data_IF_647253909581
#
_entry.id   IF_647253909581
#
_cell.length_a   1.000
_cell.length_b   1.000
_cell.length_c   1.000
_cell.angle_alpha   90.00
_cell.angle_beta   90.00
_cell.angle_gamma   90.00
#
_symmetry.space_group_name_H-M   'P 1'
#
loop_
_entity.id
_entity.type
_entity.pdbx_description
1 polymer ?
#
# COMPACT_ATOMS: atom_id res chain seq x y z
N UNK A 1 13.58 10.39 9.67
CA UNK A 1 12.90 10.55 8.49
C UNK A 1 13.50 11.73 7.80
N UNK A 2 13.38 11.66 6.72
CA UNK A 2 13.76 13.22 5.88
C UNK A 2 12.68 13.77 6.19
N UNK A 3 12.80 15.11 6.26
CA UNK A 3 11.74 16.28 5.65
C UNK A 3 11.62 16.44 4.15
N UNK A 4 10.22 16.53 4.22
CA UNK A 4 9.63 16.89 3.30
C UNK A 4 10.50 18.58 2.48
N UNK A 5 10.76 18.55 1.16
CA UNK A 5 11.49 20.01 0.33
C UNK A 5 10.90 20.95 0.94
N UNK A 6 9.65 20.63 0.15
CA UNK A 6 8.41 22.04 0.09
C UNK A 6 7.52 21.50 1.78
N UNK A 7 7.89 21.68 2.75
CA UNK A 7 7.13 21.56 3.93
C UNK A 7 5.83 21.93 3.93
N UNK A 8 5.23 23.19 3.26
CA UNK A 8 4.29 23.70 3.19
C UNK A 8 3.03 22.39 2.68
N UNK A 9 3.95 21.65 1.84
CA UNK A 9 2.82 20.64 1.52
C UNK A 9 2.60 19.25 1.99
N UNK A 10 3.66 19.62 3.78
CA UNK A 10 3.00 18.37 4.25
C UNK A 10 1.71 18.55 4.94
N UNK A 11 1.03 16.97 4.54
CA UNK A 11 -0.07 16.78 5.18
C UNK A 11 0.24 16.43 6.65
N UNK A 12 0.15 16.99 7.50
CA UNK A 12 -0.10 16.74 9.10
C UNK A 12 -1.08 16.24 9.91
N UNK A 13 -2.52 16.46 9.44
CA UNK A 13 -3.49 15.63 9.88
C UNK A 13 -3.79 14.06 9.34
N UNK A 14 -4.21 13.54 10.74
CA UNK A 14 -3.89 11.84 10.56
C UNK A 14 -5.50 11.88 9.89
N UNK A 15 -6.46 12.44 9.71
CA UNK A 15 -8.17 12.23 9.01
C UNK A 15 -7.54 12.61 7.48
N UNK A 16 -7.11 13.61 6.68
CA UNK A 16 -6.19 13.61 5.71
C UNK A 16 -5.75 11.99 5.15
N UNK A 17 -4.65 12.00 6.13
CA UNK A 17 -4.16 10.92 5.11
C UNK A 17 -5.26 9.86 5.30
N UNK A 18 -6.07 9.34 6.22
CA UNK A 18 -7.09 7.83 5.77
C UNK A 18 -7.99 8.55 4.90
N UNK A 19 -8.24 9.87 4.48
CA UNK A 19 -9.09 9.83 3.21
C UNK A 19 -7.81 9.22 1.97
N UNK A 20 -6.78 9.47 1.71
CA UNK A 20 -6.27 9.23 1.18
C UNK A 20 -5.86 7.53 0.79
N UNK A 21 -5.88 7.39 2.21
CA UNK A 21 -5.57 5.59 2.19
C UNK A 21 -7.30 4.65 1.83
N UNK A 22 -7.95 5.61 1.71
CA UNK A 22 -9.56 4.64 1.38
C UNK A 22 -9.95 5.16 0.24
N UNK A 23 -9.38 6.07 -0.41
CA UNK A 23 -9.65 6.47 -1.59
C UNK A 23 -8.69 6.26 -2.76
N UNK A 24 -7.29 5.66 -2.90
CA UNK A 24 -6.38 5.54 -3.31
C UNK A 24 -6.47 3.61 -2.90
N UNK A 25 -6.80 2.72 -4.87
CA UNK A 25 -6.63 1.21 -4.90
C UNK A 25 -5.86 0.95 -5.32
N UNK A 26 -4.16 1.37 -5.28
CA UNK A 26 -2.79 0.87 -5.46
C UNK A 26 -1.88 1.23 -4.70
N UNK A 27 -1.44 0.56 -4.21
CA UNK A 27 -0.23 0.57 -3.40
C UNK A 27 0.65 -0.12 -4.46
N UNK A 28 2.49 1.14 -3.79
CA UNK A 28 3.29 0.75 -4.90
C UNK A 28 4.68 -0.45 -4.25
N UNK A 29 4.72 -1.27 -4.28
CA UNK A 29 6.40 -1.41 -3.29
C UNK A 29 7.52 -1.80 -3.91
N UNK A 30 8.03 -0.89 -3.56
CA UNK A 30 9.61 -1.13 -3.65
C UNK A 30 10.85 -1.99 -2.64
N UNK A 31 11.58 -3.11 -3.72
CA UNK A 31 12.82 -3.34 -3.26
C UNK A 31 13.89 -3.77 -3.56
N UNK A 32 14.49 -4.42 -3.30
CA UNK A 32 15.46 -5.21 -3.70
C UNK A 32 15.61 -6.27 -4.13
N UNK A 33 15.89 -7.05 -5.49
CA UNK A 33 16.58 -8.50 -5.35
C UNK A 33 17.51 -8.88 -6.10
N UNK A 34 17.55 -9.67 -6.64
CA UNK A 34 18.82 -10.28 -7.69
C UNK A 34 18.91 -9.84 -8.77
N UNK A 35 17.69 -9.33 -9.46
CA UNK A 35 18.28 -8.50 -10.71
C UNK A 35 17.70 -7.02 -10.52
N UNK A 36 17.74 -6.55 -9.40
CA UNK A 36 18.17 -4.96 -9.10
C UNK A 36 16.86 -4.46 -8.19
N UNK A 37 16.41 -3.32 -8.66
CA UNK A 37 15.38 -2.66 -7.89
C UNK A 37 14.22 -3.05 -8.29
N UNK A 38 13.50 -3.47 -7.50
CA UNK A 38 11.54 -3.87 -8.12
C UNK A 38 10.85 -3.19 -7.67
N UNK A 39 9.99 -2.85 -8.48
CA UNK A 39 8.33 -1.81 -8.06
C UNK A 39 7.55 -2.73 -8.52
N UNK A 40 6.40 -3.45 -7.75
CA UNK A 40 5.27 -3.87 -8.13
C UNK A 40 4.22 -3.37 -7.38
N UNK A 41 3.01 -2.80 -8.44
CA UNK A 41 1.77 -2.10 -8.43
C UNK A 41 0.49 -3.43 -7.39
N UNK A 42 0.26 -3.38 -6.50
CA UNK A 42 -0.66 -4.12 -5.65
C UNK A 42 -2.17 -3.35 -5.07
N UNK A 43 -3.10 -4.16 -4.84
CA UNK A 43 -4.12 -3.81 -4.23
C UNK A 43 -3.99 -4.28 -2.91
N UNK A 44 -4.56 -3.37 -1.80
CA UNK A 44 -4.25 -3.56 -0.72
C UNK A 44 -5.42 -3.39 0.24
N UNK A 45 -5.40 -3.35 1.64
CA UNK A 45 -6.26 -3.16 3.05
C UNK A 45 -5.40 -2.56 3.63
N UNK A 46 -5.98 -1.85 4.20
CA UNK A 46 -5.23 -1.66 5.98
C UNK A 46 -5.80 -1.64 7.32
N UNK A 47 -5.06 -1.08 8.35
CA UNK A 47 -5.82 -0.71 9.33
C UNK A 47 -4.95 0.08 10.29
N UNK A 48 -5.22 1.09 10.79
CA UNK A 48 -4.54 2.00 11.60
C UNK A 48 -5.60 2.15 12.82
N UNK A 49 -5.43 1.36 13.80
CA UNK A 49 -5.70 1.80 15.17
C UNK A 49 -4.75 2.60 15.70
N UNK A 50 -6.06 3.67 16.49
CA UNK A 50 -5.39 4.28 17.78
C UNK A 50 -4.43 3.80 18.93
N UNK A 51 -2.79 4.80 18.43
CA UNK A 51 -1.75 3.61 19.40
C UNK A 51 -0.64 3.15 18.32
N UNK A 52 -1.31 2.64 16.99
CA UNK A 52 -0.72 1.34 16.60
C UNK A 52 -0.38 2.25 15.22
N UNK A 53 0.52 0.78 15.18
CA UNK A 53 1.56 1.74 13.30
C UNK A 53 0.53 1.64 12.45
N UNK A 54 0.59 1.94 11.08
CA UNK A 54 -0.29 1.95 9.95
C UNK A 54 0.31 0.27 9.47
N UNK A 55 -0.75 -0.35 9.04
CA UNK A 55 -0.54 -1.94 9.23
C UNK A 55 -1.12 -1.77 7.12
N UNK A 56 -0.43 -2.23 6.48
CA UNK A 56 -1.01 -2.59 5.04
C UNK A 56 -0.93 -4.16 5.03
N UNK A 57 -2.30 -4.50 4.01
CA UNK A 57 -2.32 -6.17 4.00
C UNK A 57 -2.23 -6.15 2.54
N UNK A 58 -1.61 -7.40 2.14
CA UNK A 58 -1.43 -7.52 0.85
C UNK A 58 -1.70 -9.03 0.35
N UNK A 59 -1.77 -9.79 -0.67
CA UNK A 59 -2.30 -10.89 -1.33
C UNK A 59 -1.56 -11.37 -2.16
N UNK A 60 -0.84 -12.25 -2.39
CA UNK A 60 -0.36 -12.55 -4.00
C UNK A 60 -0.80 -14.42 -3.82
N UNK A 61 -0.36 -14.72 -5.23
CA UNK A 61 -0.40 -15.98 -5.38
C UNK A 61 1.00 -16.73 -4.96
N UNK A 62 1.34 -17.74 -4.37
CA UNK A 62 2.26 -18.90 -3.85
C UNK A 62 3.75 -18.69 -4.37
N UNK A 63 3.55 -18.50 -5.52
CA UNK A 63 4.69 -18.57 -6.28
C UNK A 63 5.28 -16.72 -7.27
N UNK A 64 6.54 -16.89 -7.66
CA UNK A 64 6.65 -15.57 -8.22
C UNK A 64 7.94 -14.52 -7.83
N UNK A 65 8.19 -13.38 -8.73
CA UNK A 65 9.26 -13.13 -8.11
C UNK A 65 8.70 -11.74 -7.22
N UNK A 66 7.61 -11.57 -6.71
CA UNK A 66 7.36 -10.77 -5.63
C UNK A 66 7.69 -11.49 -4.42
N UNK A 67 7.01 -12.64 -4.35
CA UNK A 67 7.80 -13.57 -3.57
C UNK A 67 8.52 -14.40 -2.90
N UNK A 68 9.26 -14.20 -3.34
CA UNK A 68 10.92 -14.18 -3.68
C UNK A 68 11.50 -13.38 -3.08
N UNK A 69 11.12 -12.46 -3.33
CA UNK A 69 12.24 -11.05 -2.95
C UNK A 69 11.91 -10.59 -1.73
N UNK A 70 10.16 -10.43 -1.63
CA UNK A 70 9.82 -9.93 -0.05
C UNK A 70 10.35 -10.88 0.79
N UNK A 71 10.39 -12.52 0.64
CA UNK A 71 11.00 -13.44 1.44
C UNK A 71 12.51 -13.37 2.07
N UNK A 72 13.46 -12.50 0.67
CA UNK A 72 14.64 -12.59 0.74
C UNK A 72 15.20 -11.21 1.58
N UNK A 73 13.97 -10.07 1.32
CA UNK A 73 14.11 -8.77 2.38
C UNK A 73 12.96 -7.72 2.63
N UNK A 74 12.99 -8.45 4.08
CA UNK A 74 11.83 -7.78 4.64
C UNK A 74 11.77 -6.10 4.25
N UNK A 75 12.55 -5.54 4.25
CA UNK A 75 12.76 -4.05 4.30
C UNK A 75 12.39 -3.49 2.97
N UNK A 76 11.09 -2.53 2.91
CA UNK A 76 10.55 -2.30 1.89
C UNK A 76 10.42 -0.63 2.05
N UNK A 77 10.15 0.15 0.48
CA UNK A 77 9.38 1.60 0.46
C UNK A 77 8.31 1.31 0.25
N UNK A 78 7.45 2.17 0.02
CA UNK A 78 6.00 1.95 -0.35
C UNK A 78 5.85 3.82 -0.95
N UNK A 79 4.85 3.53 -1.74
CA UNK A 79 3.79 4.77 -2.70
C UNK A 79 2.42 4.44 -2.67
N UNK A 80 1.43 5.35 -2.39
CA UNK A 80 0.61 5.42 -2.60
C UNK A 80 -0.12 6.88 -3.22
N UNK A 81 -1.29 7.41 -3.89
CA UNK A 81 -1.11 8.31 -4.61
C UNK A 81 -2.91 8.25 -4.80
N UNK A 82 -3.21 9.97 -5.25
CA UNK A 82 -4.73 10.40 -5.90
C UNK A 82 -3.99 11.38 -6.42
N UNK A 83 -4.37 11.46 -7.98
CA UNK A 83 -4.45 12.32 -8.41
C UNK A 83 -5.33 13.50 -8.66
N UNK A 84 -5.11 14.41 -9.01
CA UNK A 84 -6.45 16.06 -8.92
C UNK A 84 -6.20 16.63 -10.30
N UNK A 85 -5.46 15.79 -11.15
CA UNK A 85 -5.32 16.77 -12.70
C UNK A 85 -4.31 17.82 -12.74
N UNK A 86 -4.25 18.38 -13.82
CA UNK A 86 -3.59 19.19 -14.20
C UNK A 86 -3.88 20.94 -13.40
N UNK A 87 -3.14 21.37 -12.93
CA UNK A 87 -3.12 22.75 -12.40
C UNK A 87 -2.36 23.65 -14.27
N UNK A 88 -3.37 24.64 -14.45
CA UNK A 88 -3.03 25.10 -15.81
C UNK A 88 -2.17 26.34 -15.74
N UNK A 89 -1.09 26.87 -16.17
CA UNK A 89 -0.16 28.14 -16.03
C UNK A 89 0.03 28.96 -17.52
N UNK A 90 0.57 30.23 -17.11
CA UNK A 90 0.52 31.33 -18.29
C UNK A 90 1.61 30.57 -19.42
N UNK A 91 2.74 29.96 -18.88
CA UNK A 91 3.38 29.45 -19.76
C UNK A 91 3.71 28.43 -19.58
N UNK A 92 4.50 27.38 -20.65
CA UNK A 92 5.03 26.02 -20.24
C UNK A 92 5.46 25.65 -19.04
N UNK A 93 6.87 26.15 -18.48
CA UNK A 93 7.16 25.51 -17.14
C UNK A 93 6.41 26.21 -15.73
N UNK A 94 5.35 26.63 -16.27
CA UNK A 94 4.12 27.29 -15.06
C UNK A 94 3.01 26.22 -14.79
N UNK A 95 2.98 25.29 -15.63
CA UNK A 95 1.95 24.33 -15.59
C UNK A 95 2.15 23.02 -14.51
N UNK A 96 1.33 22.40 -13.70
CA UNK A 96 1.90 22.07 -12.56
C UNK A 96 0.98 20.54 -12.17
N UNK A 97 0.98 19.29 -11.57
CA UNK A 97 -0.20 18.49 -11.64
C UNK A 97 -0.74 18.03 -10.25
N UNK A 98 -1.63 18.50 -9.82
CA UNK A 98 -2.03 18.63 -8.36
C UNK A 98 -2.15 16.89 -8.24
N UNK A 99 -1.77 16.04 -7.06
CA UNK A 99 -1.81 14.96 -6.45
C UNK A 99 -1.57 15.25 -4.96
N UNK A 100 -1.86 14.21 -4.30
CA UNK A 100 -1.64 13.87 -2.93
C UNK A 100 -0.87 12.26 -2.85
N UNK A 101 0.12 12.43 -2.19
CA UNK A 101 0.79 10.87 -2.11
C UNK A 101 1.02 10.58 -0.77
N UNK A 102 1.20 9.61 -0.09
CA UNK A 102 2.17 8.68 0.60
C UNK A 102 3.14 8.19 0.45
N UNK A 103 4.16 8.61 0.87
CA UNK A 103 5.51 7.39 0.96
C UNK A 103 5.78 7.60 1.98
N UNK A 104 6.28 5.88 2.09
CA UNK A 104 6.89 6.00 3.06
C UNK A 104 7.89 4.34 3.28
N UNK A 105 8.82 3.89 4.14
CA UNK A 105 8.93 2.69 4.69
C UNK A 105 8.78 1.81 5.85
N UNK A 106 9.00 0.20 5.38
CA UNK A 106 7.97 -0.41 5.99
C UNK A 106 8.80 -2.16 6.39
N UNK A 107 8.77 -2.75 6.96
CA UNK A 107 8.61 -4.21 7.00
C UNK A 107 7.84 -4.94 6.43
N UNK A 108 8.06 -5.59 5.60
CA UNK A 108 6.92 -6.46 5.23
C UNK A 108 7.14 -8.65 5.68
N UNK A 109 6.65 -8.72 6.14
CA UNK A 109 6.33 -10.28 6.55
C UNK A 109 4.95 -11.16 5.77
N UNK A 110 5.31 -12.33 5.85
CA UNK A 110 4.36 -13.31 5.92
C UNK A 110 3.48 -13.38 7.16
N UNK A 111 2.09 -13.33 6.22
CA UNK A 111 0.83 -13.83 7.94
C UNK A 111 1.12 -15.68 7.69
N UNK A 112 1.47 -16.16 8.76
CA UNK A 112 1.31 -17.50 8.52
C UNK A 112 -0.28 -18.29 9.77
N UNK A 113 -0.24 -17.33 10.65
CA UNK A 113 -1.60 -17.43 11.41
C UNK A 113 -3.00 -17.54 10.57
N UNK A 114 -3.18 -18.64 10.49
CA UNK A 114 -5.22 -18.58 9.98
C UNK A 114 -5.74 -17.02 10.10
N UNK A 115 -6.10 -16.40 11.42
CA UNK A 115 -7.14 -15.74 11.65
C UNK A 115 -6.32 -14.31 11.41
N UNK A 116 -4.87 -13.93 11.45
CA UNK A 116 -4.45 -12.68 11.18
C UNK A 116 -4.74 -13.05 9.22
N UNK A 117 -4.08 -14.23 8.81
CA UNK A 117 -4.46 -14.07 7.36
C UNK A 117 -6.01 -13.86 6.91
N UNK A 118 -6.78 -14.01 7.66
CA UNK A 118 -8.20 -13.82 7.56
C UNK A 118 -8.60 -12.55 7.87
N UNK A 119 -8.19 -11.56 8.57
CA UNK A 119 -8.01 -10.76 9.24
C UNK A 119 -7.42 -9.80 7.74
N UNK A 120 -6.41 -10.14 7.59
CA UNK A 120 -5.78 -9.22 6.28
C UNK A 120 -6.43 -9.52 4.96
N UNK A 121 -6.92 -10.46 4.28
CA UNK A 121 -7.90 -10.52 3.46
C UNK A 121 -9.35 -10.07 3.91
N UNK A 122 -9.66 -9.81 4.56
CA UNK A 122 -11.31 -9.05 5.19
C UNK A 122 -10.86 -7.94 4.76
N UNK A 123 -9.92 -7.37 5.49
CA UNK A 123 -9.69 -6.05 4.97
C UNK A 123 -9.30 -5.22 3.53
N UNK A 124 -8.50 -6.43 2.82
CA UNK A 124 -8.33 -5.88 1.87
C UNK A 124 -9.59 -5.62 1.01
N UNK A 125 -10.59 -7.13 0.97
CA UNK A 125 -11.76 -6.92 0.42
C UNK A 125 -12.51 -5.76 0.64
N UNK A 126 -12.48 -5.51 1.77
CA UNK A 126 -13.30 -4.58 2.58
C UNK A 126 -12.93 -3.16 1.62
N UNK A 127 -11.73 -2.88 1.08
CA UNK A 127 -11.42 -1.89 0.54
C UNK A 127 -11.38 -1.72 -0.96
N UNK A 128 -11.05 -2.93 -1.80
CA UNK A 128 -11.77 -3.15 -2.92
C UNK A 128 -12.82 -3.15 -3.29
N UNK A 129 -13.75 -4.18 -2.76
CA UNK A 129 -14.91 -4.26 -3.03
C UNK A 129 -15.69 -4.57 -1.39
N UNK A 130 -15.97 -3.27 -1.33
CA UNK A 130 -16.98 -3.55 0.23
C UNK A 130 -18.24 -3.87 -0.13
N UNK A 131 -19.03 -4.49 -0.96
CA UNK A 131 -20.15 -4.65 -1.52
C UNK A 131 -20.36 -6.26 -1.67
N UNK A 132 -18.91 -6.93 -1.45
CA UNK A 132 -18.99 -8.40 -1.91
C UNK A 132 -19.13 -8.67 -0.38
N UNK A 133 -19.61 -10.28 -0.66
CA UNK A 133 -20.20 -10.69 0.47
C UNK A 133 -18.89 -11.78 0.73
N UNK A 134 -18.42 -11.84 1.59
CA UNK A 134 -16.98 -12.95 2.40
C UNK A 134 -17.21 -14.11 2.81
N UNK A 135 -16.59 -14.90 2.08
CA UNK A 135 -16.30 -16.08 2.85
C UNK A 135 -15.43 -16.87 2.89
N UNK A 136 -14.38 -17.38 3.61
CA UNK A 136 -13.38 -18.02 3.74
C UNK A 136 -13.00 -18.95 4.09
N UNK A 137 -12.81 -20.11 3.38
CA UNK A 137 -12.61 -22.06 3.57
C UNK A 137 -11.42 -21.97 4.31
N UNK A 138 -10.67 -23.10 4.76
CA UNK A 138 -9.20 -23.05 5.22
C UNK A 138 -8.83 -23.28 3.76
N UNK A 139 -8.76 -24.02 2.95
CA UNK A 139 -8.29 -24.05 2.06
C UNK A 139 -7.91 -22.97 0.93
N UNK A 140 -8.74 -21.66 0.97
CA UNK A 140 -8.57 -20.50 0.30
C UNK A 140 -7.35 -20.22 0.83
N UNK A 141 -7.70 -20.30 2.48
CA UNK A 141 -6.64 -19.14 3.33
C UNK A 141 -5.51 -19.96 2.99
N UNK A 142 -5.58 -21.37 2.88
CA UNK A 142 -3.71 -22.00 2.69
C UNK A 142 -3.47 -21.88 1.29
N UNK A 143 -4.07 -21.46 0.12
CA UNK A 143 -3.80 -21.60 -1.38
C UNK A 143 -2.97 -19.99 -1.58
N UNK A 144 -3.16 -18.86 -0.75
CA UNK A 144 -2.77 -17.58 -1.00
C UNK A 144 -1.96 -17.27 0.15
N UNK A 145 -0.76 -16.32 -0.30
CA UNK A 145 -0.24 -16.36 0.88
C UNK A 145 -0.83 -13.90 1.23
N UNK A 146 -0.58 -14.01 2.20
CA UNK A 146 -0.97 -12.70 2.73
C UNK A 146 0.20 -11.98 3.78
#
# INVERSE_FOLDING_TARGET
MRKMRLAKREIQEKKRLIEILDQAKVLRIGTVDQEGIYIVPVNYGYSWEEGEPLRFYIHSAKEGRKVQAFAAREDVGFELDLEQGVIRGTYTCSYSYAYQSITGTGKIRLLEDMEEKKHGLTRIMEHMAPEAELSFSPDMLQAVNV
#
